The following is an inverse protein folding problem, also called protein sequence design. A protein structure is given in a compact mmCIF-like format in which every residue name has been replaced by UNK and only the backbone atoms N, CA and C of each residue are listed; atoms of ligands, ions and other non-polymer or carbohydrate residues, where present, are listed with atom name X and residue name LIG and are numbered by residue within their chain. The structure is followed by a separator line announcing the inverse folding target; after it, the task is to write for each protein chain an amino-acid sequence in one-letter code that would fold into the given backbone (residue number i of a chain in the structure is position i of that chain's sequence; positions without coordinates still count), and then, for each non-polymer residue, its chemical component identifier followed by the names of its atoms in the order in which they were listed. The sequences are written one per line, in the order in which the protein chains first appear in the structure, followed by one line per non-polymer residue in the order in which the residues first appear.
data_IF_650219057909
#
_entry.id   IF_650219057909
#
_cell.length_a   1.000
_cell.length_b   1.000
_cell.length_c   1.000
_cell.angle_alpha   90.00
_cell.angle_beta   90.00
_cell.angle_gamma   90.00
#
_symmetry.space_group_name_H-M   'P 1'
#
loop_
_entity.id
_entity.type
_entity.pdbx_description
1 polymer ?
#
# COMPACT_ATOMS: atom_id res chain seq x y z
N UNK A 1 21.45 5.08 -4.89
CA UNK A 1 20.16 4.91 -4.83
C UNK A 1 19.40 3.75 -4.96
N UNK A 2 18.40 3.60 -4.55
CA UNK A 2 17.75 1.73 -4.72
C UNK A 2 16.28 1.71 -5.06
N UNK A 3 16.76 0.48 -5.45
CA UNK A 3 15.47 0.28 -6.52
C UNK A 3 14.00 -0.56 -5.69
N UNK A 4 13.17 -0.04 -5.24
CA UNK A 4 12.48 -1.72 -4.33
C UNK A 4 11.43 -1.70 -5.48
N UNK A 5 10.98 -3.24 -5.36
CA UNK A 5 9.87 -3.17 -6.52
C UNK A 5 8.93 -4.11 -5.21
N UNK A 6 7.57 -3.83 -5.69
CA UNK A 6 6.24 -4.69 -5.31
C UNK A 6 5.53 -5.01 -6.16
N UNK A 7 5.05 -6.14 -5.26
CA UNK A 7 3.96 -6.72 -6.33
C UNK A 7 2.77 -7.44 -5.32
N UNK A 8 1.41 -6.95 -5.85
CA UNK A 8 0.28 -7.48 -5.36
C UNK A 8 -0.66 -8.11 -6.41
N UNK A 9 -1.59 -9.03 -6.33
CA UNK A 9 -2.66 -9.36 -6.80
C UNK A 9 -3.57 -8.62 -6.59
N UNK A 10 -5.02 -8.75 -7.43
CA UNK A 10 -6.61 -8.74 -6.98
C UNK A 10 -7.08 -9.11 -7.92
N UNK A 11 -8.60 -9.37 -7.67
CA UNK A 11 -9.53 -10.05 -8.96
C UNK A 11 -10.22 -8.17 -9.14
N UNK A 12 -10.47 -8.39 -10.53
CA UNK A 12 -11.15 -7.01 -10.68
C UNK A 12 -11.76 -7.58 -12.33
N UNK A 13 -13.79 -7.62 -11.91
CA UNK A 13 -14.53 -7.90 -12.75
C UNK A 13 -13.96 -10.02 -13.02
N UNK A 14 -13.48 -10.74 -12.17
CA UNK A 14 -13.53 -12.00 -12.29
C UNK A 14 -12.42 -12.20 -12.79
N UNK A 15 -11.26 -11.40 -12.83
CA UNK A 15 -10.31 -11.47 -13.99
C UNK A 15 -8.93 -11.20 -13.03
N UNK A 16 -8.08 -11.59 -12.22
CA UNK A 16 -6.80 -11.92 -11.41
C UNK A 16 -5.76 -10.55 -12.39
N UNK A 17 -5.64 -9.42 -11.65
CA UNK A 17 -4.76 -8.28 -12.31
C UNK A 17 -3.46 -8.99 -11.49
N UNK A 18 -2.41 -8.65 -11.93
CA UNK A 18 -1.31 -8.08 -10.93
C UNK A 18 -0.78 -6.39 -11.12
N UNK A 19 -0.26 -6.40 -10.29
CA UNK A 19 0.24 -5.40 -9.44
C UNK A 19 1.32 -4.62 -9.58
N UNK A 20 2.18 -3.92 -10.54
CA UNK A 20 3.92 -4.15 -10.12
C UNK A 20 3.85 -2.74 -10.13
N UNK A 21 4.93 -2.35 -9.03
CA UNK A 21 5.18 -0.67 -8.40
C UNK A 21 6.66 -0.74 -8.44
N UNK A 22 7.53 0.41 -8.89
CA UNK A 22 8.68 0.30 -9.14
C UNK A 22 8.61 1.17 -8.42
N UNK A 23 9.36 1.49 -7.15
CA UNK A 23 9.62 2.52 -5.87
C UNK A 23 11.19 2.82 -5.94
N UNK A 24 11.69 4.13 -6.05
CA UNK A 24 12.78 4.54 -6.13
C UNK A 24 13.39 5.40 -4.96
N UNK A 25 14.53 4.79 -3.63
CA UNK A 25 14.22 5.58 -2.59
C UNK A 25 15.69 5.98 -2.40
N UNK A 26 15.80 7.04 -2.08
CA UNK A 26 16.87 8.12 -1.81
C UNK A 26 17.96 7.77 0.05
N UNK A 27 18.47 7.36 0.09
CA UNK A 27 18.97 7.01 1.82
C UNK A 27 19.29 7.61 2.43
N UNK A 28 20.20 8.88 1.31
CA UNK A 28 20.52 10.44 1.74
C UNK A 28 19.34 11.12 1.98
N UNK A 29 18.00 11.29 1.77
CA UNK A 29 17.30 11.91 2.39
C UNK A 29 15.98 11.54 2.95
N UNK A 30 16.55 10.75 3.80
CA UNK A 30 15.45 9.62 4.58
C UNK A 30 14.21 9.29 4.00
N UNK A 31 13.60 8.35 5.01
CA UNK A 31 12.38 7.75 4.21
C UNK A 31 11.40 8.07 3.71
N UNK A 32 11.33 9.65 3.66
CA UNK A 32 10.43 10.47 3.24
C UNK A 32 10.22 10.68 1.73
N UNK A 33 11.53 10.21 1.19
CA UNK A 33 12.06 10.47 -0.28
C UNK A 33 12.03 8.83 -1.42
N UNK A 34 10.50 8.34 -0.73
CA UNK A 34 10.02 7.57 -1.64
C UNK A 34 9.58 7.74 -3.11
N UNK A 35 10.32 7.60 -4.12
CA UNK A 35 9.71 7.73 -5.61
C UNK A 35 9.08 6.86 -6.23
N UNK A 36 7.51 7.08 -6.61
CA UNK A 36 7.10 5.90 -7.47
C UNK A 36 7.45 6.29 -9.05
N UNK A 37 8.62 5.42 -9.41
CA UNK A 37 9.31 5.80 -10.91
C UNK A 37 8.86 4.82 -12.00
N UNK A 38 7.67 4.00 -11.25
CA UNK A 38 6.98 3.01 -12.88
C UNK A 38 5.74 2.33 -11.50
N UNK A 39 5.37 2.12 -12.39
CA UNK A 39 3.75 1.45 -12.09
C UNK A 39 2.62 0.75 -13.05
N UNK A 40 2.76 -0.80 -13.28
CA UNK A 40 2.20 -1.52 -14.09
C UNK A 40 0.84 -2.02 -13.80
N UNK A 41 0.22 -2.50 -14.54
CA UNK A 41 -1.37 -3.04 -14.09
C UNK A 41 -1.52 -4.10 -15.17
N UNK A 42 -1.83 -5.05 -15.07
CA UNK A 42 -1.77 -6.33 -16.35
C UNK A 42 -2.80 -7.62 -15.77
N UNK A 43 -3.51 -7.90 -16.39
CA UNK A 43 -3.81 -9.46 -16.36
C UNK A 43 -2.53 -10.60 -16.58
N UNK A 44 -1.91 -10.19 -17.16
CA UNK A 44 -0.24 -10.96 -17.46
C UNK A 44 1.06 -10.44 -16.45
N UNK A 45 1.54 -10.85 -15.67
CA UNK A 45 2.94 -10.94 -14.75
C UNK A 45 3.98 -9.79 -15.38
N UNK A 46 4.13 -10.64 -16.38
CA UNK A 46 5.38 -10.32 -17.09
C UNK A 46 5.42 -8.95 -18.03
N UNK A 47 3.77 -8.90 -18.47
CA UNK A 47 3.01 -7.68 -19.38
C UNK A 47 3.27 -6.30 -18.09
N UNK A 48 2.78 -6.81 -17.08
CA UNK A 48 2.92 -5.62 -16.20
C UNK A 48 4.13 -5.50 -15.38
N UNK A 49 4.84 -6.52 -15.37
CA UNK A 49 6.35 -6.05 -15.26
C UNK A 49 6.84 -5.05 -15.95
N UNK A 50 6.87 -5.67 -17.40
CA UNK A 50 7.59 -4.36 -18.62
C UNK A 50 6.82 -3.05 -18.43
N UNK A 51 5.24 -3.28 -18.32
CA UNK A 51 4.78 -1.88 -17.93
C UNK A 51 5.64 -0.68 -16.62
N UNK A 52 5.72 -1.48 -15.61
CA UNK A 52 6.12 -1.02 -14.81
C UNK A 52 7.54 -0.27 -14.91
N UNK A 53 8.31 -0.90 -15.43
CA UNK A 53 9.78 -0.70 -16.32
C UNK A 53 10.77 -1.42 -15.29
N UNK A 54 10.33 -2.47 -15.22
CA UNK A 54 11.06 -3.98 -14.23
C UNK A 54 11.75 -4.77 -15.45
N UNK A 55 12.90 -4.20 -16.12
CA UNK A 55 13.84 -4.79 -16.90
C UNK A 55 14.97 -6.36 -16.33
N UNK A 56 15.24 -6.24 -15.07
CA UNK A 56 15.57 -6.61 -14.27
C UNK A 56 15.05 -8.58 -14.28
N UNK A 57 15.88 -9.64 -14.43
CA UNK A 57 15.12 -10.56 -14.59
C UNK A 57 15.26 -11.35 -13.44
N UNK A 58 16.11 -10.88 -12.48
CA UNK A 58 15.95 -11.34 -11.09
C UNK A 58 14.94 -10.92 -10.14
N UNK A 59 15.10 -9.34 -10.71
CA UNK A 59 13.87 -8.72 -9.61
C UNK A 59 12.86 -9.54 -9.68
N UNK A 60 12.49 -9.63 -11.67
CA UNK A 60 10.96 -10.36 -11.65
C UNK A 60 10.60 -11.67 -10.96
N UNK A 61 11.45 -12.48 -10.93
CA UNK A 61 12.16 -13.95 -9.88
C UNK A 61 11.56 -13.62 -8.79
N UNK A 62 12.18 -12.45 -7.83
CA UNK A 62 11.92 -12.27 -6.66
C UNK A 62 10.29 -11.70 -6.25
N UNK A 63 10.09 -10.88 -7.75
CA UNK A 63 8.26 -10.28 -7.54
C UNK A 63 7.64 -11.33 -7.63
N UNK A 64 8.13 -12.72 -8.48
CA UNK A 64 6.88 -13.90 -8.33
C UNK A 64 6.91 -14.95 -7.69
N UNK A 65 7.81 -14.97 -6.80
CA UNK A 65 8.26 -15.35 -5.53
C UNK A 65 7.43 -15.08 -4.20
N UNK A 66 6.82 -13.78 -4.61
CA UNK A 66 6.55 -12.75 -3.33
C UNK A 66 4.59 -13.21 -3.74
N UNK A 67 4.09 -13.98 -4.53
CA UNK A 67 3.26 -14.09 -5.17
C UNK A 67 2.44 -15.04 -4.98
N UNK A 68 3.85 -16.58 -4.64
CA UNK A 68 3.50 -17.63 -4.77
C UNK A 68 2.70 -18.06 -2.91
N UNK A 69 3.07 -17.19 -1.92
CA UNK A 69 2.94 -17.76 -0.94
C UNK A 69 1.52 -17.63 -0.94
N UNK A 70 0.70 -16.85 -1.45
CA UNK A 70 -0.18 -16.20 -1.83
C UNK A 70 -1.52 -16.41 -2.43
N UNK A 71 -1.06 -17.48 -3.42
CA UNK A 71 -2.24 -18.14 -3.99
C UNK A 71 -3.21 -19.06 -3.72
N UNK A 72 -3.11 -19.25 -2.26
CA UNK A 72 -4.22 -19.78 -1.21
C UNK A 72 -4.96 -18.54 -0.88
N UNK A 73 -5.95 -18.79 -1.15
CA UNK A 73 -7.21 -17.65 -0.71
C UNK A 73 -6.69 -16.99 0.31
N UNK A 74 -6.29 -15.72 0.00
CA UNK A 74 -6.50 -15.00 1.10
C UNK A 74 -7.49 -14.12 1.46
N UNK A 75 -8.11 -14.53 3.00
CA UNK A 75 -9.02 -13.58 3.77
C UNK A 75 -8.33 -12.57 3.44
N UNK A 76 -9.61 -11.09 3.21
CA UNK A 76 -8.74 -9.83 2.96
C UNK A 76 -8.05 -9.65 3.75
N UNK A 77 -7.01 -8.97 2.97
CA UNK A 77 -5.86 -8.28 3.83
C UNK A 77 -6.74 -7.21 4.27
N UNK A 78 -6.69 -6.85 5.69
CA UNK A 78 -6.89 -5.53 6.52
C UNK A 78 -7.10 -4.58 5.75
N UNK A 79 -7.41 -3.41 4.99
CA UNK A 79 -6.96 -2.40 4.35
C UNK A 79 -6.34 -1.74 5.17
N UNK A 80 -5.30 -0.92 4.61
CA UNK A 80 -4.02 -0.16 5.58
C UNK A 80 -5.15 0.79 6.31
N UNK A 81 -4.80 0.40 7.57
CA UNK A 81 -5.45 0.92 8.76
C UNK A 81 -5.65 2.51 8.51
N UNK A 82 -7.17 2.56 8.37
CA UNK A 82 -7.70 4.34 8.61
C UNK A 82 -7.03 4.59 9.94
N UNK A 83 -5.83 5.48 9.86
CA UNK A 83 -5.12 5.89 10.87
C UNK A 83 -6.76 6.57 12.18
N UNK A 84 -7.01 6.18 13.05
CA UNK A 84 -7.66 5.82 13.87
C UNK A 84 -8.57 7.68 13.82
N UNK A 85 -9.51 7.42 13.24
CA UNK A 85 -10.33 8.84 13.43
C UNK A 85 -10.18 9.01 15.01
N UNK A 86 -9.52 10.08 15.40
CA UNK A 86 -9.24 10.23 17.20
C UNK A 86 -10.54 10.66 17.23
N UNK A 87 -11.28 9.42 17.96
CA UNK A 87 -12.73 8.93 18.91
C UNK A 87 -12.05 10.04 20.44
N UNK A 88 -12.97 11.36 20.08
CA UNK A 88 -12.71 12.24 21.19
C UNK A 88 -13.57 11.38 22.60
N UNK A 89 -12.60 10.34 22.98
CA UNK A 89 -13.45 10.34 23.86
C UNK A 89 -14.38 10.84 25.09
N UNK A 90 -15.07 10.08 25.46
CA UNK A 90 -16.04 10.72 26.21
C UNK A 90 -15.27 11.57 27.82
N UNK A 91 -13.62 11.50 27.80
CA UNK A 91 -12.85 12.29 28.80
C UNK A 91 -12.84 13.46 28.32
N UNK A 92 -12.91 13.78 27.54
CA UNK A 92 -12.58 14.99 26.55
C UNK A 92 -14.52 16.02 27.13
N UNK A 93 -15.32 15.10 26.42
CA UNK A 93 -16.40 16.00 26.82
C UNK A 93 -16.63 16.26 28.04
N UNK A 94 -16.45 14.91 29.10
CA UNK A 94 -16.11 15.60 30.29
C UNK A 94 -15.54 16.24 30.92
N UNK A 95 -14.18 16.55 30.51
CA UNK A 95 -13.47 17.56 31.10
C UNK A 95 -13.92 19.27 30.55
N UNK A 96 -14.41 19.46 29.43
CA UNK A 96 -15.63 20.29 28.85
C UNK A 96 -16.74 20.99 30.04
N UNK A 97 -17.67 19.89 30.20
CA UNK A 97 -18.40 19.62 30.83
C UNK A 97 -18.10 20.50 32.36
N UNK A 98 -16.62 20.09 33.04
CA UNK A 98 -16.22 20.32 34.20
C UNK A 98 -15.82 21.83 34.39
N UNK A 99 -15.20 22.36 32.97
CA UNK A 99 -14.51 23.68 32.65
C UNK A 99 -16.05 24.86 31.75
N UNK A 100 -17.35 24.15 32.38
CA UNK A 100 -18.55 25.24 31.99
C UNK A 100 -18.94 25.75 30.55
N UNK A 101 -17.66 25.18 29.67
CA UNK A 101 -17.94 25.57 28.37
C UNK A 101 -19.14 24.49 27.41
N UNK A 102 -19.97 24.39 27.73
CA UNK A 102 -21.28 23.71 27.03
C UNK A 102 -22.00 25.30 26.44
N UNK A 103 -21.92 25.64 24.75
CA UNK A 103 -23.08 26.42 24.20
C UNK A 103 -24.04 25.61 24.00
N UNK A 104 -25.16 25.91 24.24
CA UNK A 104 -26.57 25.77 24.41
C UNK A 104 -27.20 26.25 22.70
N UNK A 105 -27.56 25.10 22.68
CA UNK A 105 -28.63 25.08 21.44
C UNK A 105 -29.32 23.34 21.16
#
# INVERSE_FOLDING_TARGET
MEHIYTVHTKEIEGKLHYFVKKIMTFPELGESANLVTGYGMHVDFEKACTIAGVEDPEARKKLLATLEPRLKPQEPEPAPARKPVIEISESVTKWLAEAGLVVLN
#
